data_IF_377242212651
#
_entry.id   IF_377242212651
#
_cell.length_a   1.000
_cell.length_b   1.000
_cell.length_c   1.000
_cell.angle_alpha   90.00
_cell.angle_beta   90.00
_cell.angle_gamma   90.00
#
_symmetry.space_group_name_H-M   'P 1'
#
loop_
_entity.id
_entity.type
_entity.pdbx_description
1 polymer ?
#
# COMPACT_ATOMS: atom_id res chain seq x y z
N UNK A 1 6.77 -55.80 -32.10
CA UNK A 1 6.01 -54.96 -31.33
C UNK A 1 6.62 -54.01 -31.06
N UNK A 2 6.22 -52.72 -31.12
CA UNK A 2 6.55 -51.22 -31.14
C UNK A 2 6.16 -50.49 -30.05
N UNK A 3 7.09 -49.64 -29.46
CA UNK A 3 7.08 -48.47 -28.95
C UNK A 3 7.14 -48.03 -27.59
N UNK A 4 8.38 -47.91 -27.53
CA UNK A 4 8.72 -46.94 -26.59
C UNK A 4 7.83 -45.95 -26.94
N UNK A 5 7.08 -45.04 -25.31
CA UNK A 5 6.42 -44.11 -25.04
C UNK A 5 6.49 -43.48 -24.16
N UNK A 6 7.35 -42.59 -23.73
CA UNK A 6 7.33 -41.23 -23.42
C UNK A 6 6.94 -40.71 -21.86
N UNK A 7 8.31 -40.91 -21.53
CA UNK A 7 8.23 -40.30 -20.17
C UNK A 7 8.15 -38.87 -19.82
N UNK A 8 7.70 -38.00 -20.85
CA UNK A 8 7.49 -36.44 -20.70
C UNK A 8 6.14 -35.92 -20.77
N UNK A 9 5.38 -35.71 -19.25
CA UNK A 9 4.39 -34.88 -18.82
C UNK A 9 4.64 -34.26 -17.81
N UNK A 10 5.37 -33.90 -17.19
CA UNK A 10 5.13 -32.87 -15.99
C UNK A 10 5.82 -31.07 -15.48
N UNK A 11 6.10 -31.06 -17.02
CA UNK A 11 7.25 -29.64 -16.95
C UNK A 11 6.55 -28.38 -17.69
N UNK A 12 5.32 -28.73 -17.63
CA UNK A 12 4.90 -27.63 -17.82
C UNK A 12 4.04 -27.17 -17.23
N UNK A 13 4.32 -26.60 -15.82
CA UNK A 13 3.73 -25.63 -14.96
C UNK A 13 3.88 -24.13 -15.33
N UNK A 14 3.34 -23.93 -15.79
CA UNK A 14 3.08 -22.42 -16.92
C UNK A 14 2.96 -21.89 -15.68
N UNK A 15 3.96 -21.00 -14.78
CA UNK A 15 3.77 -20.60 -13.44
C UNK A 15 3.00 -18.92 -14.10
N UNK A 16 1.41 -19.23 -13.55
CA UNK A 16 0.50 -17.92 -14.03
C UNK A 16 1.60 -16.71 -13.62
N UNK A 17 1.58 -15.39 -14.01
CA UNK A 17 2.38 -14.38 -13.92
C UNK A 17 2.30 -13.52 -12.68
N UNK A 18 3.24 -13.61 -11.28
CA UNK A 18 2.75 -13.13 -10.19
C UNK A 18 1.89 -12.50 -10.51
N UNK A 19 0.90 -12.45 -9.02
CA UNK A 19 -0.15 -11.77 -9.48
C UNK A 19 0.26 -10.76 -9.26
N UNK A 20 0.07 -9.12 -10.12
CA UNK A 20 0.20 -7.88 -10.50
C UNK A 20 -0.42 -7.20 -9.11
N UNK A 21 0.74 -6.76 -8.36
CA UNK A 21 0.31 -6.26 -7.10
C UNK A 21 -0.43 -4.83 -7.62
N UNK A 22 -1.86 -4.75 -7.32
CA UNK A 22 -2.84 -4.28 -7.96
C UNK A 22 -2.10 -2.64 -6.93
N UNK A 23 -1.96 -1.62 -7.64
CA UNK A 23 -1.11 -0.35 -6.59
C UNK A 23 -2.66 -0.36 -6.10
N UNK A 24 -2.42 -0.35 -4.72
CA UNK A 24 -4.06 0.08 -4.04
C UNK A 24 -3.60 1.25 -3.49
N UNK A 25 -3.13 2.70 -4.64
CA UNK A 25 -3.09 4.10 -3.89
C UNK A 25 -4.31 4.79 -4.02
N UNK A 26 -5.22 4.34 -5.06
CA UNK A 26 -6.09 5.42 -4.51
C UNK A 26 -7.34 4.61 -3.60
N UNK A 27 -7.48 3.52 -3.25
CA UNK A 27 -7.90 2.92 -1.59
C UNK A 27 -7.22 3.18 -0.57
N UNK A 28 -5.49 3.11 -0.66
CA UNK A 28 -4.31 3.71 0.75
C UNK A 28 -5.19 5.22 0.89
N UNK A 29 -5.29 6.11 0.00
CA UNK A 29 -5.58 7.69 0.48
C UNK A 29 -7.45 7.68 0.64
N UNK A 30 -7.78 6.78 -0.21
CA UNK A 30 -9.41 6.85 0.35
C UNK A 30 -9.55 6.79 1.73
N UNK A 31 -8.66 5.36 2.57
CA UNK A 31 -8.68 5.22 3.69
C UNK A 31 -7.70 5.60 4.83
N UNK A 32 -6.82 6.70 4.28
CA UNK A 32 -6.44 7.24 4.97
C UNK A 32 -7.03 8.81 5.07
N UNK A 33 -7.76 9.55 4.13
CA UNK A 33 -8.49 10.46 4.62
C UNK A 33 -10.29 10.03 5.22
N UNK A 34 -10.47 9.33 4.83
CA UNK A 34 -11.33 8.29 5.62
C UNK A 34 -11.50 8.67 7.27
N UNK A 35 -9.89 8.19 7.57
CA UNK A 35 -9.38 7.80 9.03
C UNK A 35 -9.23 8.98 9.61
N UNK A 36 -8.73 9.93 9.09
CA UNK A 36 -8.57 11.45 9.68
C UNK A 36 -9.46 12.07 9.88
N UNK A 37 -10.77 11.73 9.06
CA UNK A 37 -12.23 12.97 8.82
C UNK A 37 -11.76 14.16 8.36
N UNK A 38 -12.88 14.88 9.47
CA UNK A 38 -12.99 16.13 8.74
C UNK A 38 -12.30 17.09 9.59
N UNK A 39 -11.53 16.87 10.34
CA UNK A 39 -10.52 17.44 10.88
C UNK A 39 -8.97 17.21 10.77
N UNK A 40 -8.69 16.14 10.10
CA UNK A 40 -7.56 16.04 9.25
C UNK A 40 -6.42 15.78 10.18
N UNK A 41 -5.20 15.58 9.71
CA UNK A 41 -4.40 15.07 10.70
C UNK A 41 -3.87 16.17 11.69
N UNK A 42 -4.57 16.95 12.21
CA UNK A 42 -4.98 18.28 13.73
C UNK A 42 -5.29 17.27 14.84
N UNK A 43 -6.51 16.90 14.49
CA UNK A 43 -7.15 16.12 14.93
C UNK A 43 -7.07 14.24 15.69
N UNK A 44 -6.29 13.86 14.86
CA UNK A 44 -5.98 12.32 14.65
C UNK A 44 -5.09 12.39 16.00
N UNK A 45 -5.54 10.88 16.47
CA UNK A 45 -4.70 10.23 17.12
C UNK A 45 -3.32 10.09 16.49
N UNK A 46 -1.91 10.48 17.38
CA UNK A 46 -1.02 10.08 17.41
C UNK A 46 -0.83 8.72 16.52
N UNK A 47 -1.02 7.51 16.80
CA UNK A 47 -1.11 6.45 16.45
C UNK A 47 -1.59 6.37 15.41
N UNK A 48 -2.85 6.74 14.55
CA UNK A 48 -3.49 6.69 13.47
C UNK A 48 -2.89 7.46 12.34
N UNK A 49 -2.43 8.49 13.14
CA UNK A 49 -1.82 9.84 12.21
C UNK A 49 -0.19 8.85 11.91
N UNK A 50 0.59 8.53 12.04
CA UNK A 50 2.04 7.97 12.43
C UNK A 50 1.45 6.74 11.24
N UNK A 51 0.48 5.89 11.73
CA UNK A 51 0.31 4.92 10.50
C UNK A 51 -0.69 5.75 8.75
N UNK A 52 -1.33 6.88 9.13
CA UNK A 52 -1.86 7.14 7.72
C UNK A 52 -0.23 7.61 7.16
N UNK A 53 0.61 8.22 7.48
CA UNK A 53 1.65 8.90 7.09
C UNK A 53 2.72 7.68 6.80
N UNK A 54 2.90 6.27 7.38
CA UNK A 54 3.49 5.44 6.39
C UNK A 54 2.91 4.84 5.64
N UNK A 55 1.89 4.91 5.73
CA UNK A 55 0.80 4.24 4.39
C UNK A 55 0.56 5.01 3.16
N UNK A 56 0.55 6.74 3.53
CA UNK A 56 0.89 7.59 2.26
C UNK A 56 2.45 7.24 1.33
N UNK A 57 3.29 7.14 2.30
CA UNK A 57 4.46 7.22 1.88
C UNK A 57 4.85 5.63 1.04
N UNK A 58 4.93 4.70 1.79
CA UNK A 58 4.59 3.31 0.85
C UNK A 58 3.63 3.43 -0.84
N UNK A 59 2.85 4.34 -0.51
CA UNK A 59 1.69 4.70 -2.02
C UNK A 59 2.79 5.37 -2.89
N UNK A 60 3.96 5.78 -2.57
CA UNK A 60 4.44 7.06 -3.48
C UNK A 60 4.33 8.14 -2.56
N UNK A 61 3.50 9.25 -1.95
CA UNK A 61 3.25 10.35 -1.64
C UNK A 61 4.35 10.62 -0.72
N UNK A 62 5.33 11.07 -0.90
CA UNK A 62 6.60 11.17 0.27
C UNK A 62 6.38 13.10 0.96
N UNK A 63 6.24 13.64 0.08
CA UNK A 63 6.35 14.94 0.02
C UNK A 63 4.89 15.15 0.93
N UNK A 64 3.53 14.80 0.28
CA UNK A 64 2.27 14.88 1.05
C UNK A 64 2.37 14.09 2.78
N UNK A 65 2.65 13.08 3.00
CA UNK A 65 3.20 12.66 4.15
C UNK A 65 3.93 13.89 4.84
N UNK A 66 5.19 14.20 4.48
CA UNK A 66 5.90 15.34 5.16
C UNK A 66 5.02 16.00 5.65
N UNK A 67 3.98 17.04 4.75
CA UNK A 67 3.47 17.90 4.63
C UNK A 67 2.57 17.46 5.68
N UNK A 68 1.80 16.59 5.77
CA UNK A 68 0.99 16.55 6.86
C UNK A 68 1.15 16.28 8.27
N UNK A 69 2.89 15.72 8.21
CA UNK A 69 3.61 15.58 9.45
C UNK A 69 3.84 17.02 10.25
N UNK A 70 3.98 18.03 9.16
CA UNK A 70 4.58 19.40 10.02
C UNK A 70 3.14 19.89 10.19
N UNK A 71 1.99 19.63 9.53
CA UNK A 71 0.71 20.24 9.95
C UNK A 71 0.09 20.02 11.15
N UNK A 72 0.46 18.58 11.70
CA UNK A 72 -0.05 17.84 12.65
C UNK A 72 0.89 18.12 13.99
N UNK A 73 2.71 18.85 13.60
CA UNK A 73 3.46 18.95 14.74
C UNK A 73 3.21 20.55 15.04
N UNK A 74 2.92 21.87 14.07
CA UNK A 74 2.49 22.45 14.59
C UNK A 74 1.12 23.00 15.25
N UNK A 75 -0.15 22.14 14.68
CA UNK A 75 -0.87 21.90 15.61
C UNK A 75 -0.38 21.55 17.22
N UNK A 76 -0.01 20.53 17.22
CA UNK A 76 0.96 19.95 18.57
C UNK A 76 1.41 20.74 19.02
N UNK A 77 1.77 21.79 18.63
CA UNK A 77 2.44 23.30 19.35
C UNK A 77 4.08 23.30 19.15
N UNK A 78 4.47 22.17 18.14
CA UNK A 78 5.83 22.33 17.92
C UNK A 78 6.13 23.87 17.01
#
# INVERSE_FOLDING_TARGET
MASETSSDATSDRTMAPPPKIQSRVAETILLSLLALGENGPTGASPFLLRQVILSIRAAGFDKEARAMAVEAALAAGL
#
